data_IF_489867979534
#
_entry.id   IF_489867979534
#
_cell.length_a   1.000
_cell.length_b   1.000
_cell.length_c   1.000
_cell.angle_alpha   90.00
_cell.angle_beta   90.00
_cell.angle_gamma   90.00
#
_symmetry.space_group_name_H-M   'P 1'
#
loop_
_entity.id
_entity.type
_entity.pdbx_description
1 polymer ?
#
# COMPACT_ATOMS: atom_id res chain seq x y z
N UNK A 1 -17.01 -20.30 -25.20
CA UNK A 1 -17.81 -19.02 -25.40
C UNK A 1 -16.65 -17.58 -25.44
N UNK A 2 -16.82 -16.62 -26.04
CA UNK A 2 -16.38 -15.40 -26.32
C UNK A 2 -15.52 -14.72 -24.74
N UNK A 3 -16.68 -15.03 -23.96
CA UNK A 3 -16.35 -14.47 -22.20
C UNK A 3 -15.41 -15.57 -21.82
N UNK A 4 -15.12 -16.52 -21.93
CA UNK A 4 -14.08 -17.62 -21.56
C UNK A 4 -12.96 -16.78 -22.41
N UNK A 5 -12.62 -16.87 -23.58
CA UNK A 5 -11.68 -16.69 -24.47
C UNK A 5 -11.12 -14.94 -23.70
N UNK A 6 -11.82 -14.36 -23.12
CA UNK A 6 -11.61 -12.51 -22.75
C UNK A 6 -10.98 -12.97 -21.76
N UNK A 7 -11.58 -13.83 -20.28
CA UNK A 7 -11.16 -13.97 -19.53
C UNK A 7 -9.55 -14.51 -19.51
N UNK A 8 -9.69 -15.52 -19.95
CA UNK A 8 -7.71 -16.18 -20.50
C UNK A 8 -6.78 -15.39 -20.58
N UNK A 9 -7.34 -14.16 -21.44
CA UNK A 9 -6.46 -12.96 -22.47
C UNK A 9 -6.14 -12.13 -21.18
N UNK A 10 -6.63 -11.81 -20.23
CA UNK A 10 -7.26 -10.45 -19.30
C UNK A 10 -6.05 -11.25 -18.53
N UNK A 11 -5.77 -12.52 -18.14
CA UNK A 11 -5.03 -12.80 -17.04
C UNK A 11 -3.36 -12.87 -17.82
N UNK A 12 -3.50 -13.46 -19.33
CA UNK A 12 -2.36 -13.05 -19.89
C UNK A 12 -1.61 -11.42 -19.65
N UNK A 13 -2.05 -10.53 -19.26
CA UNK A 13 -2.19 -9.25 -19.31
C UNK A 13 -1.51 -8.25 -18.31
N UNK A 14 -1.74 -9.89 -17.11
CA UNK A 14 -1.68 -9.16 -15.53
C UNK A 14 0.02 -9.10 -15.24
N UNK A 15 1.16 -10.01 -16.23
CA UNK A 15 2.50 -9.81 -15.60
C UNK A 15 2.77 -8.33 -15.60
N UNK A 16 2.74 -7.69 -16.70
CA UNK A 16 3.25 -6.33 -16.34
C UNK A 16 2.93 -5.43 -15.07
N UNK A 17 1.39 -5.68 -14.60
CA UNK A 17 1.16 -4.68 -13.44
C UNK A 17 1.43 -6.14 -12.59
N UNK A 18 1.65 -6.80 -12.10
CA UNK A 18 2.35 -7.57 -11.14
C UNK A 18 4.14 -7.07 -11.24
N UNK A 19 4.72 -7.03 -12.11
CA UNK A 19 6.05 -6.82 -12.31
C UNK A 19 6.27 -5.12 -11.87
N UNK A 20 5.55 -4.39 -12.09
CA UNK A 20 5.30 -2.89 -11.75
C UNK A 20 5.11 -3.28 -9.76
N UNK A 21 4.23 -3.79 -9.59
CA UNK A 21 3.47 -3.83 -8.34
C UNK A 21 5.20 -4.19 -7.38
N UNK A 22 6.10 -5.43 -7.98
CA UNK A 22 6.93 -5.77 -7.06
C UNK A 22 7.97 -4.77 -6.79
N UNK A 23 8.49 -4.45 -8.17
CA UNK A 23 9.09 -2.54 -8.50
C UNK A 23 9.18 -1.83 -7.39
N UNK A 24 7.22 -1.23 -7.31
CA UNK A 24 7.35 -0.22 -6.44
C UNK A 24 7.37 -0.65 -4.71
N UNK A 25 7.26 -2.24 -5.09
CA UNK A 25 7.60 -2.25 -3.57
C UNK A 25 9.55 -1.87 -3.09
N UNK A 26 9.87 -2.72 -4.20
CA UNK A 26 11.41 -2.32 -4.47
C UNK A 26 12.48 -1.12 -4.06
N UNK A 27 11.19 -0.08 -4.43
CA UNK A 27 11.52 1.19 -4.58
C UNK A 27 11.27 1.77 -3.13
N UNK A 28 9.77 1.40 -2.39
CA UNK A 28 9.34 1.40 -1.14
C UNK A 28 10.75 1.07 -0.10
N UNK A 29 11.02 -0.17 -0.25
CA UNK A 29 12.28 -0.80 0.60
C UNK A 29 13.49 0.77 0.24
N UNK A 30 13.64 1.00 -0.66
CA UNK A 30 14.86 2.03 -0.46
C UNK A 30 14.80 3.24 -0.11
N UNK A 31 13.46 3.62 -0.18
CA UNK A 31 12.66 4.68 0.35
C UNK A 31 12.81 4.90 2.37
N UNK A 32 12.01 3.70 2.80
CA UNK A 32 12.16 3.37 3.78
C UNK A 32 13.12 3.30 4.70
N UNK A 33 14.36 2.33 4.21
CA UNK A 33 15.77 2.18 4.58
C UNK A 33 16.39 3.05 4.96
N UNK A 34 16.59 4.11 4.01
CA UNK A 34 17.34 5.54 3.98
C UNK A 34 16.90 6.36 4.73
N UNK A 35 15.38 6.47 4.98
CA UNK A 35 14.68 7.50 5.98
C UNK A 35 14.94 6.93 7.78
N UNK A 36 14.70 5.83 7.70
CA UNK A 36 14.44 5.09 9.03
C UNK A 36 16.35 4.91 9.36
N UNK A 37 17.27 4.55 8.88
CA UNK A 37 18.81 4.70 9.04
C UNK A 37 18.80 6.15 9.37
N UNK A 38 18.57 6.83 8.85
CA UNK A 38 19.04 8.54 8.78
C UNK A 38 18.68 8.50 10.00
N UNK A 39 17.04 8.38 10.32
CA UNK A 39 16.67 8.84 11.69
C UNK A 39 17.12 8.58 12.94
N UNK A 40 17.60 7.22 12.85
CA UNK A 40 18.40 7.16 13.88
C UNK A 40 19.83 7.31 14.54
N UNK A 41 20.59 8.21 13.37
CA UNK A 41 21.43 9.13 13.41
C UNK A 41 21.74 9.98 12.90
N UNK A 42 20.35 10.70 12.81
CA UNK A 42 20.14 12.38 12.98
C UNK A 42 19.84 12.73 14.14
N UNK A 43 20.34 13.41 15.63
CA UNK A 43 20.20 13.97 16.01
C UNK A 43 19.82 15.91 16.16
N UNK A 44 18.44 15.94 16.60
CA UNK A 44 18.70 17.49 16.69
C UNK A 44 17.09 17.98 17.32
N UNK A 45 17.98 18.77 18.34
CA UNK A 45 16.97 19.64 19.84
C UNK A 45 17.00 18.32 20.81
N UNK A 46 16.53 18.40 21.81
CA UNK A 46 16.51 17.40 22.89
C UNK A 46 16.08 18.28 23.76
N UNK A 47 15.89 17.39 25.41
CA UNK A 47 14.99 17.58 26.68
C UNK A 47 15.98 18.40 26.83
N UNK A 48 15.74 19.59 27.62
CA UNK A 48 16.35 21.24 28.59
C UNK A 48 17.77 20.81 28.94
N UNK A 49 18.39 19.43 29.00
CA UNK A 49 19.39 18.89 29.67
C UNK A 49 20.20 19.19 28.16
N UNK A 50 20.18 20.16 27.18
CA UNK A 50 20.71 20.26 25.99
C UNK A 50 21.81 19.18 25.05
N UNK A 51 21.41 18.10 25.41
CA UNK A 51 22.22 16.82 24.90
C UNK A 51 21.28 16.76 23.49
N UNK A 52 21.62 16.53 22.56
CA UNK A 52 20.83 16.18 21.49
C UNK A 52 19.80 14.76 21.44
N UNK A 53 19.17 14.65 21.06
CA UNK A 53 18.45 13.16 20.59
C UNK A 53 18.40 12.60 19.29
N UNK A 54 18.42 11.70 19.06
CA UNK A 54 18.06 11.14 17.37
C UNK A 54 16.24 11.58 17.26
N UNK A 55 16.06 12.00 16.17
CA UNK A 55 15.04 12.18 16.07
C UNK A 55 14.09 11.34 15.55
N UNK A 56 14.61 9.60 15.45
CA UNK A 56 13.56 8.41 16.05
C UNK A 56 13.23 8.61 17.34
N UNK A 57 13.69 9.18 18.19
CA UNK A 57 13.11 9.15 19.46
C UNK A 57 11.90 10.17 19.67
N UNK A 58 11.47 10.87 18.60
CA UNK A 58 10.58 11.60 18.41
C UNK A 58 8.72 11.25 18.36
N UNK A 59 8.16 11.26 19.04
CA UNK A 59 6.43 10.99 18.44
C UNK A 59 6.07 11.18 16.85
N UNK A 60 6.78 12.19 16.70
CA UNK A 60 5.87 12.67 15.24
C UNK A 60 7.17 12.14 13.95
N UNK A 61 8.34 11.72 14.57
CA UNK A 61 9.09 10.85 13.37
C UNK A 61 8.15 9.01 13.50
N UNK A 62 8.05 8.72 14.36
CA UNK A 62 8.05 7.39 14.48
C UNK A 62 6.30 7.82 13.81
N UNK A 63 5.52 8.43 14.39
CA UNK A 63 4.31 8.49 13.80
C UNK A 63 3.85 8.70 11.95
N UNK A 64 4.84 9.01 11.79
CA UNK A 64 5.31 9.51 10.34
C UNK A 64 6.03 8.11 9.82
N UNK A 65 7.09 7.27 10.08
CA UNK A 65 7.70 6.30 9.93
C UNK A 65 6.89 5.00 10.21
N UNK A 66 6.99 4.27 11.03
CA UNK A 66 6.30 3.39 11.76
C UNK A 66 4.58 2.77 10.61
N UNK A 67 3.92 3.63 10.37
CA UNK A 67 2.75 3.46 9.64
C UNK A 67 3.21 2.87 7.91
N UNK A 68 4.25 3.54 7.70
CA UNK A 68 5.25 3.49 6.76
C UNK A 68 5.31 1.94 6.47
N UNK A 69 6.52 1.75 7.47
CA UNK A 69 7.26 0.18 7.66
C UNK A 69 5.84 -0.86 7.88
N UNK A 70 4.38 -0.90 8.43
CA UNK A 70 3.89 -1.65 8.37
C UNK A 70 3.15 -1.72 7.30
N UNK A 71 2.93 -0.57 6.34
CA UNK A 71 2.41 -0.94 5.32
C UNK A 71 3.72 -1.53 4.30
N UNK A 72 4.37 -1.75 4.22
CA UNK A 72 5.81 -2.24 3.75
C UNK A 72 5.43 -3.30 3.71
N UNK A 73 5.22 -3.99 4.93
CA UNK A 73 4.93 -5.38 5.41
C UNK A 73 3.94 -6.01 5.09
N UNK A 74 2.83 -5.53 4.71
CA UNK A 74 1.23 -5.36 4.19
C UNK A 74 1.62 -5.85 2.77
N UNK A 75 1.90 -5.07 2.10
CA UNK A 75 2.13 -4.73 0.91
C UNK A 75 3.00 -5.67 0.16
N UNK A 76 3.85 -5.53 0.40
CA UNK A 76 5.12 -6.80 0.33
C UNK A 76 4.83 -8.20 0.13
N UNK A 77 3.82 -8.64 1.27
CA UNK A 77 3.01 -9.88 1.36
C UNK A 77 1.89 -10.15 0.23
N UNK A 78 1.18 -8.57 -0.03
CA UNK A 78 0.16 -9.02 -1.52
C UNK A 78 0.56 -9.07 -2.56
N UNK A 79 1.95 -8.06 -2.88
CA UNK A 79 2.65 -8.50 -4.15
C UNK A 79 2.89 -9.74 -4.46
N UNK A 80 3.91 -10.15 -3.38
CA UNK A 80 4.32 -11.98 -3.22
C UNK A 80 3.04 -13.19 -3.52
N UNK A 81 1.92 -12.50 -2.76
CA UNK A 81 0.70 -13.60 -3.01
C UNK A 81 0.05 -13.39 -4.50
N UNK A 82 -0.05 -12.34 -5.13
CA UNK A 82 -0.53 -12.46 -6.31
C UNK A 82 0.67 -12.53 -7.37
N UNK A 83 2.19 -12.04 -7.24
CA UNK A 83 2.64 -13.09 -8.05
C UNK A 83 3.11 -14.46 -8.15
N UNK A 84 2.63 -15.26 -6.78
CA UNK A 84 2.03 -16.66 -6.91
C UNK A 84 0.91 -17.39 -7.83
N UNK A 85 -0.08 -16.10 -7.00
CA UNK A 85 -1.61 -16.19 -8.10
C UNK A 85 -1.10 -16.25 -9.60
N UNK A 86 -0.40 -15.75 -10.01
CA UNK A 86 0.15 -15.61 -11.56
C UNK A 86 0.98 -16.56 -12.34
N UNK A 87 1.82 -17.03 -11.32
CA UNK A 87 2.58 -18.01 -11.29
C UNK A 87 1.39 -19.23 -11.43
N UNK A 88 0.60 -19.61 -10.68
CA UNK A 88 -0.36 -20.84 -10.87
C UNK A 88 -1.66 -20.43 -11.56
N UNK A 89 -1.66 -19.52 -12.18
CA UNK A 89 -2.32 -19.35 -13.56
C UNK A 89 -1.90 -19.90 -14.53
N UNK A 90 -0.29 -19.49 -15.34
CA UNK A 90 0.35 -19.63 -15.85
C UNK A 90 0.76 -20.91 -16.17
N UNK A 91 1.45 -21.72 -15.03
CA UNK A 91 1.44 -23.19 -14.97
C UNK A 91 0.04 -23.92 -15.23
N UNK A 92 -0.90 -23.79 -15.21
CA UNK A 92 -2.05 -24.35 -15.30
C UNK A 92 -2.48 -24.12 -17.27
N UNK A 93 -2.27 -22.86 -17.53
CA UNK A 93 -2.31 -22.26 -18.88
C UNK A 93 -1.34 -23.20 -19.82
N UNK A 94 -0.42 -23.59 -19.28
CA UNK A 94 0.32 -24.56 -20.36
C UNK A 94 0.18 -25.96 -20.17
N UNK A 95 -0.65 -26.51 -19.01
CA UNK A 95 -0.84 -27.45 -18.76
C UNK A 95 -2.10 -28.17 -19.33
N UNK A 96 -3.41 -27.24 -18.88
CA UNK A 96 -4.55 -27.42 -19.41
C UNK A 96 -5.07 -28.07 -20.65
N UNK A 97 -6.11 -28.79 -19.67
CA UNK A 97 -7.24 -29.55 -21.32
C UNK A 97 -8.57 -29.00 -21.40
N UNK A 98 -9.48 -29.18 -22.09
CA UNK A 98 -10.48 -28.91 -22.04
C UNK A 98 -11.31 -28.88 -21.12
N UNK A 99 -11.21 -29.17 -20.35
CA UNK A 99 -11.92 -29.53 -18.48
C UNK A 99 -11.47 -28.25 -17.96
N UNK A 100 -10.24 -27.69 -17.78
CA UNK A 100 -9.64 -26.37 -17.16
C UNK A 100 -10.23 -25.38 -17.94
N UNK A 101 -10.86 -25.61 -19.22
CA UNK A 101 -11.29 -23.75 -19.68
C UNK A 101 -11.88 -22.94 -18.75
N UNK A 102 -12.94 -23.72 -17.88
CA UNK A 102 -13.82 -22.93 -17.52
C UNK A 102 -13.45 -22.17 -15.93
N UNK A 103 -12.45 -22.68 -15.35
CA UNK A 103 -11.44 -22.04 -13.97
C UNK A 103 -10.11 -21.73 -14.46
N UNK A 104 -9.50 -21.73 -16.07
CA UNK A 104 -8.69 -20.58 -16.60
C UNK A 104 -9.51 -19.37 -17.02
N UNK A 105 -10.77 -19.21 -17.23
CA UNK A 105 -11.41 -17.88 -17.16
C UNK A 105 -11.27 -17.59 -16.11
N UNK A 106 -11.85 -18.35 -14.89
CA UNK A 106 -12.09 -17.47 -13.71
C UNK A 106 -11.33 -17.08 -13.19
N UNK A 107 -10.00 -17.86 -12.95
CA UNK A 107 -8.40 -17.88 -12.55
C UNK A 107 -7.98 -15.93 -13.59
N UNK A 108 -8.45 -15.99 -14.70
CA UNK A 108 -7.45 -15.22 -15.38
C UNK A 108 -8.56 -13.82 -15.17
N UNK A 109 -9.92 -14.04 -14.88
CA UNK A 109 -11.12 -12.65 -14.39
C UNK A 109 -10.14 -12.23 -12.98
N UNK A 110 -10.11 -13.24 -12.05
CA UNK A 110 -9.42 -12.69 -10.65
C UNK A 110 -8.08 -12.18 -10.64
N UNK A 111 -7.43 -13.25 -11.05
CA UNK A 111 -6.03 -12.42 -11.18
C UNK A 111 -5.73 -11.03 -12.21
N UNK A 112 -6.53 -10.35 -13.18
CA UNK A 112 -6.53 -9.40 -13.94
C UNK A 112 -7.11 -8.52 -12.71
N UNK A 113 -8.56 -8.46 -12.19
CA UNK A 113 -8.63 -8.03 -10.92
C UNK A 113 -7.74 -7.77 -10.07
N UNK A 114 -7.25 -8.57 -9.26
CA UNK A 114 -5.75 -8.00 -8.44
C UNK A 114 -5.06 -7.57 -8.80
N UNK A 115 -4.28 -7.61 -9.87
CA UNK A 115 -3.09 -7.08 -10.50
C UNK A 115 -3.42 -5.85 -10.80
N UNK A 116 -4.67 -5.57 -11.37
CA UNK A 116 -5.35 -4.24 -11.62
C UNK A 116 -5.10 -3.34 -10.20
N UNK A 117 -5.53 -3.62 -9.18
CA UNK A 117 -5.47 -2.79 -8.33
C UNK A 117 -4.26 -3.17 -6.92
N UNK A 118 -3.80 -4.22 -7.00
CA UNK A 118 -2.41 -3.95 -6.56
C UNK A 118 -1.15 -3.38 -6.83
N UNK A 119 -1.44 -3.44 -8.50
CA UNK A 119 -0.41 -1.84 -9.12
C UNK A 119 -1.02 -0.68 -8.77
N UNK A 120 -2.41 -0.44 -8.81
CA UNK A 120 -2.52 1.09 -8.12
C UNK A 120 -2.38 1.48 -6.59
N UNK A 121 -2.40 0.21 -5.70
CA UNK A 121 -2.29 0.53 -4.41
C UNK A 121 -0.76 0.49 -4.09
N UNK A 122 0.01 -0.33 -4.43
CA UNK A 122 1.50 -0.28 -4.71
C UNK A 122 2.21 0.85 -4.79
N UNK A 123 1.60 0.71 -6.16
CA UNK A 123 2.29 2.63 -6.68
C UNK A 123 2.05 3.78 -5.70
N UNK A 124 0.74 4.24 -5.79
CA UNK A 124 0.57 4.95 -4.95
C UNK A 124 0.67 5.16 -3.90
N UNK A 125 0.97 3.76 -3.18
CA UNK A 125 1.55 3.81 -1.60
C UNK A 125 3.02 3.92 -1.59
N UNK A 126 4.04 3.41 -2.31
CA UNK A 126 5.65 4.08 -2.78
C UNK A 126 5.73 5.23 -3.17
N UNK A 127 4.91 6.15 -3.94
CA UNK A 127 4.80 7.69 -4.39
C UNK A 127 4.41 8.33 -3.05
N UNK A 128 3.43 8.19 -2.05
CA UNK A 128 3.60 8.65 -0.56
C UNK A 128 4.22 8.55 0.36
N UNK A 129 4.61 7.40 -0.31
CA UNK A 129 6.05 6.81 1.24
C UNK A 129 7.08 7.45 0.73
N UNK A 130 7.92 7.48 -0.58
CA UNK A 130 8.91 8.20 -0.80
C UNK A 130 9.16 9.39 -0.15
N UNK A 131 8.10 10.39 -0.69
CA UNK A 131 7.79 12.21 -0.56
C UNK A 131 7.94 12.27 1.09
N UNK A 132 7.24 11.39 1.89
CA UNK A 132 6.91 11.10 3.84
C UNK A 132 8.44 10.63 4.16
N UNK A 133 9.45 10.04 3.30
CA UNK A 133 10.74 9.22 4.28
C UNK A 133 11.83 10.70 3.38
N UNK A 134 11.14 11.36 2.56
CA UNK A 134 12.43 12.47 1.78
C UNK A 134 12.05 13.81 3.27
N UNK A 135 10.80 14.46 3.51
CA UNK A 135 10.64 15.02 4.31
C UNK A 135 11.07 15.22 5.57
N UNK A 136 10.65 13.73 6.24
CA UNK A 136 11.27 13.10 7.45
C UNK A 136 12.89 13.11 7.82
N UNK A 137 13.73 13.03 6.42
CA UNK A 137 15.33 13.26 6.46
C UNK A 137 15.52 15.07 6.36
N UNK A 138 14.35 15.80 6.00
CA UNK A 138 14.47 17.06 6.62
C UNK A 138 15.39 17.77 5.24
N UNK A 139 16.38 18.94 5.64
CA UNK A 139 16.75 19.44 4.13
C UNK A 139 17.72 18.55 3.68
N UNK A 140 18.59 17.43 4.17
CA UNK A 140 19.31 16.44 3.56
C UNK A 140 18.85 15.31 2.82
N UNK A 141 17.49 15.43 3.02
CA UNK A 141 16.73 14.21 2.10
C UNK A 141 16.55 15.18 0.71
N UNK A 142 16.63 16.69 0.56
CA UNK A 142 16.75 17.15 -0.74
C UNK A 142 18.27 17.04 -1.30
N UNK A 143 18.72 15.99 -1.25
CA UNK A 143 20.35 16.11 -1.86
C UNK A 143 20.20 15.31 -2.75
N UNK A 144 20.79 15.52 -3.87
CA UNK A 144 20.97 14.35 -4.49
C UNK A 144 21.15 13.05 -4.56
N UNK A 145 22.55 13.23 -3.54
CA UNK A 145 23.07 12.48 -2.84
C UNK A 145 22.48 11.05 -1.63
N UNK A 146 20.80 11.78 -1.72
CA UNK A 146 20.15 11.43 -0.50
C UNK A 146 19.71 9.99 -1.47
N UNK A 147 19.22 10.35 -2.52
CA UNK A 147 18.32 9.54 -3.45
C UNK A 147 16.95 9.89 -3.88
N UNK A 148 16.36 10.12 -2.83
CA UNK A 148 15.20 9.99 -2.50
C UNK A 148 14.71 10.85 -4.19
N UNK A 149 15.00 11.98 -4.93
CA UNK A 149 14.84 11.99 -6.06
C UNK A 149 14.39 11.23 -7.02
N UNK A 150 15.41 10.50 -7.25
CA UNK A 150 15.94 9.28 -8.34
C UNK A 150 14.66 8.35 -7.93
N UNK A 151 14.43 8.10 -6.60
CA UNK A 151 13.39 6.86 -6.07
C UNK A 151 12.13 7.27 -6.87
N UNK A 152 11.69 8.69 -6.39
CA UNK A 152 10.54 9.14 -6.87
C UNK A 152 10.43 8.89 -8.20
N UNK A 153 11.34 9.95 -8.67
CA UNK A 153 11.31 9.87 -10.69
C UNK A 153 11.11 8.61 -11.19
N UNK A 154 11.43 7.40 -10.43
CA UNK A 154 11.37 5.89 -11.21
C UNK A 154 10.16 5.27 -10.64
N UNK A 155 9.98 5.86 -9.51
CA UNK A 155 8.41 5.27 -9.07
C UNK A 155 7.15 6.03 -9.84
N UNK A 156 6.83 7.18 -10.13
CA UNK A 156 5.68 8.16 -10.54
C UNK A 156 5.45 7.97 -11.83
N UNK A 157 5.94 7.50 -13.03
CA UNK A 157 5.60 6.48 -14.02
C UNK A 157 4.96 5.27 -14.13
N UNK A 158 5.56 4.74 -12.80
CA UNK A 158 4.60 3.27 -12.67
C UNK A 158 3.04 3.37 -11.97
N UNK A 159 2.43 4.66 -11.55
CA UNK A 159 0.98 5.23 -11.51
C UNK A 159 0.45 5.42 -13.03
N UNK A 160 1.04 5.80 -13.91
CA UNK A 160 0.53 5.83 -15.20
C UNK A 160 0.52 4.76 -16.83
N UNK A 161 2.19 3.95 -16.75
CA UNK A 161 2.19 2.79 -17.45
C UNK A 161 1.30 1.47 -17.05
N UNK A 162 1.21 0.62 -18.10
CA UNK A 162 0.77 -0.61 -18.04
C UNK A 162 -0.71 -0.40 -17.19
N UNK A 163 -1.54 1.02 -17.54
CA UNK A 163 -3.02 1.44 -17.06
C UNK A 163 -2.87 2.57 -16.08
N UNK A 164 -3.57 3.74 -16.12
CA UNK A 164 -3.70 4.42 -15.16
C UNK A 164 -4.40 3.89 -14.21
N UNK A 165 -3.86 4.36 -12.84
CA UNK A 165 -4.31 3.66 -11.82
C UNK A 165 -5.79 3.92 -11.21
N UNK A 166 -6.56 5.01 -11.83
CA UNK A 166 -7.66 5.33 -11.17
C UNK A 166 -8.49 4.82 -12.75
N UNK A 167 -8.43 4.81 -13.73
CA UNK A 167 -8.68 3.75 -15.03
C UNK A 167 -8.92 2.17 -14.37
N UNK A 168 -7.88 1.44 -14.04
CA UNK A 168 -7.47 0.26 -13.10
C UNK A 168 -8.43 0.04 -12.09
N UNK A 169 -8.12 0.97 -11.49
CA UNK A 169 -9.19 0.53 -10.27
C UNK A 169 -11.51 0.21 -10.79
N UNK A 170 -11.43 0.37 -11.71
CA UNK A 170 -12.54 0.41 -11.82
C UNK A 170 -12.72 -1.39 -12.33
N UNK A 171 -11.87 -1.94 -12.91
CA UNK A 171 -11.57 -3.55 -12.83
C UNK A 171 -11.84 -4.19 -11.69
N UNK A 172 -11.35 -3.75 -10.71
CA UNK A 172 -11.67 -4.07 -8.95
C UNK A 172 -12.89 -4.23 -8.81
N UNK A 173 -13.81 -3.05 -8.65
CA UNK A 173 -15.12 -2.45 -8.37
C UNK A 173 -15.68 -3.40 -9.94
N UNK A 174 -15.57 -3.70 -11.06
CA UNK A 174 -16.13 -4.46 -11.85
C UNK A 174 -16.53 -5.72 -11.72
N UNK A 175 -15.22 -6.34 -11.33
CA UNK A 175 -15.17 -8.13 -10.37
C UNK A 175 -15.96 -8.12 -9.41
N UNK A 176 -15.87 -7.68 -8.58
CA UNK A 176 -17.08 -7.54 -7.31
C UNK A 176 -18.64 -7.31 -7.52
N UNK A 177 -18.95 -6.40 -8.42
CA UNK A 177 -20.17 -6.51 -9.18
C UNK A 177 -20.51 -7.22 -10.22
N UNK A 178 -19.77 -7.99 -10.79
CA UNK A 178 -20.23 -8.98 -11.19
C UNK A 178 -20.27 -10.14 -10.72
N UNK A 179 -19.40 -10.67 -9.58
CA UNK A 179 -19.72 -12.16 -8.53
C UNK A 179 -21.00 -11.40 -7.89
N UNK A 180 -21.41 -10.38 -7.76
CA UNK A 180 -22.35 -9.88 -6.70
C UNK A 180 -23.77 -10.55 -7.18
N UNK A 181 -23.57 -9.87 -8.53
CA UNK A 181 -24.29 -9.89 -9.81
C UNK A 181 -25.35 -11.37 -9.82
N UNK A 182 -23.95 -12.42 -9.86
CA UNK A 182 -23.76 -14.28 -10.18
C UNK A 182 -24.37 -14.26 -9.18
N UNK A 183 -23.94 -13.87 -7.74
CA UNK A 183 -24.71 -14.86 -6.51
C UNK A 183 -25.91 -14.09 -5.96
N UNK A 184 -26.27 -13.16 -6.38
CA UNK A 184 -28.09 -12.19 -5.56
C UNK A 184 -29.18 -12.48 -6.41
N UNK A 185 -28.58 -12.05 -8.19
CA UNK A 185 -29.32 -11.65 -9.31
C UNK A 185 -29.87 -12.96 -10.02
N UNK A 186 -28.48 -13.73 -10.13
CA UNK A 186 -28.37 -14.92 -11.20
C UNK A 186 -28.98 -16.59 -10.33
N UNK A 187 -28.58 -16.19 -8.91
CA UNK A 187 -28.56 -17.45 -8.33
C UNK A 187 -27.69 -18.78 -8.66
N UNK A 188 -26.08 -18.43 -9.16
CA UNK A 188 -25.01 -18.55 -9.41
C UNK A 188 -23.75 -18.95 -8.05
N UNK A 189 -23.35 -19.70 -7.68
CA UNK A 189 -21.60 -19.51 -6.95
C UNK A 189 -21.04 -18.22 -7.53
N UNK A 190 -20.59 -18.14 -6.26
CA UNK A 190 -19.19 -17.00 -6.82
C UNK A 190 -18.10 -18.30 -7.11
N UNK A 191 -17.11 -16.93 -8.49
CA UNK A 191 -16.37 -17.93 -9.04
C UNK A 191 -15.28 -17.25 -8.60
N UNK A 192 -14.35 -17.44 -8.04
CA UNK A 192 -13.19 -16.76 -6.65
C UNK A 192 -11.95 -18.24 -6.64
N UNK A 193 -11.44 -18.46 -7.56
CA UNK A 193 -10.85 -19.39 -7.62
C UNK A 193 -9.17 -19.10 -6.50
N UNK A 194 -8.89 -17.83 -6.52
CA UNK A 194 -7.90 -17.00 -5.48
C UNK A 194 -8.74 -16.23 -3.78
N UNK A 195 -10.00 -16.75 -4.19
CA UNK A 195 -10.47 -16.76 -2.74
C UNK A 195 -10.93 -14.77 -2.19
N UNK A 196 -10.32 -14.09 -3.63
CA UNK A 196 -10.54 -12.45 -2.71
C UNK A 196 -12.03 -12.17 -2.82
N UNK A 197 -12.93 -12.86 -3.26
CA UNK A 197 -14.48 -12.23 -3.65
C UNK A 197 -14.92 -13.01 -2.49
N UNK A 198 -14.41 -13.88 -1.57
CA UNK A 198 -15.54 -15.09 -1.12
C UNK A 198 -15.98 -14.60 0.06
N UNK A 199 -15.84 -13.32 0.99
CA UNK A 199 -16.56 -12.14 1.44
C UNK A 199 -18.26 -11.60 0.72
N UNK A 200 -18.36 -11.91 -0.10
CA UNK A 200 -19.52 -11.53 -0.65
C UNK A 200 -20.39 -12.75 0.28
N UNK A 201 -20.44 -13.96 0.14
CA UNK A 201 -20.93 -15.22 0.48
C UNK A 201 -21.74 -14.61 1.99
N UNK A 202 -21.00 -14.07 2.83
CA UNK A 202 -21.20 -13.23 4.47
C UNK A 202 -21.37 -12.17 4.31
N UNK A 203 -22.04 -11.23 3.03
CA UNK A 203 -22.20 -9.82 2.98
C UNK A 203 -23.84 -9.37 3.81
N UNK A 204 -24.89 -10.22 3.53
CA UNK A 204 -25.84 -10.25 4.62
C UNK A 204 -25.36 -10.27 5.46
N UNK A 205 -25.19 -11.57 6.50
CA UNK A 205 -24.58 -11.96 7.92
C UNK A 205 -23.91 -10.74 8.54
N UNK A 206 -22.75 -10.20 7.78
CA UNK A 206 -22.32 -9.15 8.69
C UNK A 206 -22.69 -7.59 8.80
N UNK A 207 -23.55 -7.62 7.41
CA UNK A 207 -24.24 -6.34 7.81
C UNK A 207 -25.34 -6.74 8.83
N UNK A 208 -25.84 -7.44 8.68
CA UNK A 208 -26.90 -7.98 9.94
C UNK A 208 -26.37 -7.48 11.39
N UNK A 209 -24.90 -7.88 11.77
CA UNK A 209 -24.32 -8.07 12.64
C UNK A 209 -24.05 -6.82 13.02
N UNK A 210 -24.60 -5.36 12.70
CA UNK A 210 -23.79 -3.82 13.11
C UNK A 210 -24.14 -3.64 14.25
N UNK A 211 -22.95 -4.71 14.97
CA UNK A 211 -22.59 -4.50 16.53
C UNK A 211 -20.73 -3.91 16.28
N UNK A 212 -20.49 -2.90 16.36
CA UNK A 212 -18.82 -2.36 16.97
C UNK A 212 -18.44 -3.02 18.23
N UNK A 213 -17.75 -4.12 17.70
CA UNK A 213 -16.90 -4.27 18.53
C UNK A 213 -16.01 -3.57 19.31
N UNK A 214 -15.38 -2.86 18.82
CA UNK A 214 -13.39 -1.71 18.44
C UNK A 214 -14.47 -1.16 19.76
N UNK A 215 -13.50 -1.28 21.09
CA UNK A 215 -12.95 -0.61 22.59
C UNK A 215 -11.64 -0.95 22.82
N UNK A 216 -11.84 -0.58 24.06
CA UNK A 216 -10.11 -0.04 24.56
C UNK A 216 -9.15 -1.11 24.97
N UNK A 217 -10.62 -2.73 25.34
CA UNK A 217 -9.91 -4.06 25.06
C UNK A 217 -9.95 -5.08 23.72
N UNK A 218 -10.14 -4.13 22.69
CA UNK A 218 -10.59 -4.83 21.80
C UNK A 218 -9.28 -5.71 21.10
N UNK A 219 -9.57 -6.71 20.23
CA UNK A 219 -8.55 -7.87 19.73
C UNK A 219 -8.32 -7.32 18.52
N UNK A 220 -7.35 -8.02 17.69
CA UNK A 220 -6.88 -8.30 15.83
C UNK A 220 -8.56 -8.63 15.78
N UNK A 221 -8.99 -9.58 16.26
CA UNK A 221 -10.35 -10.30 15.84
C UNK A 221 -11.46 -9.11 15.47
N UNK A 222 -11.62 -7.97 16.26
CA UNK A 222 -12.43 -7.01 16.55
C UNK A 222 -12.03 -5.78 14.99
N UNK A 223 -10.83 -5.93 15.18
CA UNK A 223 -10.64 -4.76 14.09
C UNK A 223 -10.57 -5.54 12.69
N UNK A 224 -10.37 -7.46 12.56
CA UNK A 224 -11.16 -7.55 11.50
C UNK A 224 -12.37 -7.50 10.63
N UNK A 225 -12.68 -7.86 12.10
CA UNK A 225 -14.91 -7.41 11.66
C UNK A 225 -14.91 -6.19 11.58
N UNK A 226 -14.51 -5.38 11.62
CA UNK A 226 -14.33 -4.00 11.00
C UNK A 226 -14.23 -3.71 9.70
N UNK A 227 -13.18 -4.21 9.36
CA UNK A 227 -12.62 -4.47 7.67
C UNK A 227 -13.63 -4.60 6.98
N UNK A 228 -13.98 -6.32 7.45
CA UNK A 228 -14.55 -6.83 6.49
C UNK A 228 -16.50 -6.34 6.24
N UNK A 229 -16.57 -5.76 7.47
CA UNK A 229 -18.00 -5.03 7.84
C UNK A 229 -17.58 -3.95 6.58
N UNK A 230 -16.46 -3.03 6.61
CA UNK A 230 -16.50 -1.98 5.59
C UNK A 230 -16.38 -2.34 4.37
N UNK A 231 -15.79 -3.22 3.95
CA UNK A 231 -15.78 -3.91 2.32
C UNK A 231 -17.08 -4.36 2.06
N UNK A 232 -17.97 -4.90 3.21
CA UNK A 232 -19.55 -5.38 2.91
C UNK A 232 -20.26 -4.30 2.45
N UNK A 233 -19.99 -2.79 3.67
CA UNK A 233 -20.59 -1.54 3.67
C UNK A 233 -20.53 -0.96 2.54
N UNK A 234 -19.20 -0.95 1.82
CA UNK A 234 -19.00 -0.17 0.73
C UNK A 234 -19.81 -0.78 -0.76
N UNK A 235 -19.54 -2.36 -0.25
CA UNK A 235 -20.57 -2.89 -1.59
C UNK A 235 -21.75 -2.56 -1.87
N UNK A 236 -22.05 -2.84 -0.39
CA UNK A 236 -23.99 -2.40 -0.36
C UNK A 236 -24.09 -1.48 -0.91
N UNK A 237 -23.69 -0.18 -0.18
CA UNK A 237 -24.08 1.59 -0.83
C UNK A 237 -23.61 1.39 -2.50
N UNK A 238 -22.46 0.74 -2.68
CA UNK A 238 -22.36 0.92 -4.20
C UNK A 238 -23.55 -0.19 -5.16
N UNK A 239 -23.91 -0.96 -4.82
CA UNK A 239 -24.98 -1.31 -5.25
C UNK A 239 -26.71 -0.64 -5.39
N UNK A 240 -26.50 -0.11 -3.68
CA UNK A 240 -28.01 0.41 -3.97
C UNK A 240 -27.95 1.68 -4.59
N UNK A 241 -26.48 2.48 -4.65
CA UNK A 241 -26.69 3.66 -5.64
C UNK A 241 -27.24 3.37 -7.14
N UNK A 242 -26.50 1.86 -7.49
CA UNK A 242 -26.26 1.72 -9.20
C UNK A 242 -28.12 1.51 -9.24
N UNK A 243 -28.92 0.68 -8.37
CA UNK A 243 -29.87 0.30 -8.13
C UNK A 243 -31.18 1.50 -8.44
N UNK A 244 -30.66 2.43 -7.43
CA UNK A 244 -31.25 3.41 -7.70
C UNK A 244 -31.38 4.37 -9.04
N UNK A 245 -29.99 4.65 -9.32
CA UNK A 245 -30.35 5.49 -10.51
C UNK A 245 -30.73 4.37 -11.62
N UNK A 246 -30.72 3.38 -11.78
CA UNK A 246 -31.27 2.20 -13.21
C UNK A 246 -32.96 2.43 -13.06
N UNK A 247 -33.68 2.65 -11.92
CA UNK A 247 -35.02 2.58 -11.62
C UNK A 247 -35.47 4.36 -12.04
N UNK A 248 -34.39 5.45 -11.23
CA UNK A 248 -34.65 6.79 -11.57
C UNK A 248 -34.50 7.62 -13.11
N UNK A 249 -33.52 6.62 -13.41
CA UNK A 249 -32.98 7.44 -15.02
C UNK A 249 -33.26 6.38 -16.11
N UNK A 250 -32.88 6.48 -17.58
CA UNK A 250 -32.86 5.75 -18.37
C UNK A 250 -31.65 5.46 -19.29
N UNK A 251 -30.51 5.93 -18.03
CA UNK A 251 -29.27 5.67 -18.41
C UNK A 251 -28.37 4.52 -19.10
N UNK A 252 -27.62 4.36 -20.03
CA UNK A 252 -26.63 3.12 -20.13
C UNK A 252 -26.13 2.77 -19.09
N UNK A 253 -26.20 1.53 -19.45
CA UNK A 253 -24.47 0.36 -18.06
C UNK A 253 -23.78 1.35 -18.16
N UNK A 254 -22.92 2.05 -19.42
CA UNK A 254 -21.77 3.30 -19.31
C UNK A 254 -22.12 4.31 -18.25
N UNK A 255 -22.97 5.10 -18.47
CA UNK A 255 -23.54 6.15 -17.81
C UNK A 255 -23.77 6.09 -16.45
N UNK A 256 -24.23 4.89 -16.18
CA UNK A 256 -24.33 4.66 -14.86
C UNK A 256 -22.85 4.46 -14.17
N UNK A 257 -22.61 3.57 -14.43
CA UNK A 257 -20.98 3.50 -13.84
C UNK A 257 -20.12 4.69 -13.78
N UNK A 258 -20.46 5.20 -14.71
CA UNK A 258 -19.44 6.60 -15.08
C UNK A 258 -19.46 7.01 -13.87
N UNK A 259 -21.26 7.60 -13.55
CA UNK A 259 -22.21 8.34 -12.58
C UNK A 259 -21.39 8.34 -11.08
N UNK A 260 -21.43 6.81 -10.67
CA UNK A 260 -21.53 6.41 -9.75
C UNK A 260 -19.40 6.16 -8.91
N UNK A 261 -18.62 6.76 -10.64
CA UNK A 261 -17.65 6.00 -9.65
C UNK A 261 -16.78 6.46 -8.52
N UNK A 262 -16.46 7.86 -8.64
CA UNK A 262 -15.77 8.97 -7.75
C UNK A 262 -16.36 8.15 -5.89
N UNK A 263 -17.28 8.49 -6.19
CA UNK A 263 -17.82 8.10 -4.72
C UNK A 263 -17.90 6.88 -3.75
N UNK A 264 -18.38 5.72 -4.83
CA UNK A 264 -18.91 4.58 -4.91
C UNK A 264 -17.71 3.40 -5.58
N UNK A 265 -17.46 3.08 -7.03
CA UNK A 265 -16.67 2.10 -7.18
C UNK A 265 -15.29 2.66 -7.13
N UNK A 266 -14.72 3.13 -7.09
CA UNK A 266 -12.96 3.66 -6.83
C UNK A 266 -12.83 3.47 -5.32
N UNK A 267 -13.87 3.94 -4.48
CA UNK A 267 -13.33 3.44 -3.12
C UNK A 267 -13.33 2.05 -2.67
N UNK A 268 -14.71 1.22 -3.27
CA UNK A 268 -14.91 0.23 -3.30
C UNK A 268 -13.62 -1.34 -3.62
N UNK A 269 -12.93 0.03 -4.68
CA UNK A 269 -12.00 -0.80 -5.27
C UNK A 269 -10.87 -1.18 -4.53
N UNK A 270 -10.32 0.15 -3.79
CA UNK A 270 -9.18 0.72 -3.35
C UNK A 270 -9.67 -0.35 -1.80
N UNK A 271 -10.87 -0.29 -1.33
CA UNK A 271 -11.42 -1.37 0.32
C UNK A 271 -10.74 -2.48 -0.11
N UNK A 272 -11.43 -3.19 -1.51
CA UNK A 272 -11.12 -4.17 -1.80
C UNK A 272 -9.82 -4.72 -1.74
N UNK A 273 -8.65 -4.29 -2.41
CA UNK A 273 -7.44 -4.74 -2.68
C UNK A 273 -6.53 -4.63 -1.36
N UNK A 274 -6.84 -3.39 0.07
CA UNK A 274 -6.23 -3.13 0.99
C UNK A 274 -6.96 -4.34 2.21
N UNK A 275 -8.68 -4.65 1.86
CA UNK A 275 -9.09 -5.90 2.66
C UNK A 275 -8.26 -7.14 2.48
N UNK A 276 -7.65 -7.73 1.00
CA UNK A 276 -7.58 -8.75 0.20
C UNK A 276 -6.07 -8.49 1.20
N UNK A 277 -5.33 -7.44 1.07
CA UNK A 277 -3.99 -7.17 1.54
C UNK A 277 -4.08 -7.83 3.40
N UNK A 278 -4.88 -7.61 3.98
CA UNK A 278 -4.73 -7.65 5.32
C UNK A 278 -5.00 -9.10 5.40
N UNK A 279 -6.02 -9.67 4.98
CA UNK A 279 -6.60 -11.21 4.95
C UNK A 279 -5.47 -12.14 4.39
N UNK A 280 -4.65 -12.21 3.37
CA UNK A 280 -3.66 -12.22 3.11
C UNK A 280 -2.70 -12.70 4.20
N UNK A 281 -2.62 -11.04 4.49
CA UNK A 281 -1.48 -11.25 5.66
C UNK A 281 -1.66 -11.62 6.43
N UNK A 282 -2.82 -11.84 7.53
CA UNK A 282 -3.65 -13.03 8.63
C UNK A 282 -2.98 -14.27 8.66
N UNK A 283 -3.35 -15.10 6.33
CA UNK A 283 -3.30 -16.44 6.13
C UNK A 283 -1.94 -16.15 6.76
N UNK A 284 -0.85 -15.66 6.17
CA UNK A 284 0.31 -15.79 6.22
C UNK A 284 1.23 -16.01 7.75
N UNK A 285 0.19 -15.74 8.52
CA UNK A 285 0.61 -15.65 9.97
C UNK A 285 0.48 -16.57 10.41
N UNK A 286 -0.90 -17.16 9.82
CA UNK A 286 -1.61 -18.43 10.25
C UNK A 286 -0.73 -20.10 9.84
N UNK A 287 -0.22 -19.66 8.53
CA UNK A 287 0.16 -20.55 8.03
C UNK A 287 2.43 -21.11 8.16
N UNK A 288 2.70 -20.18 9.11
CA UNK A 288 3.93 -20.01 9.22
C UNK A 288 3.78 -20.49 10.96
N UNK A 289 3.46 -21.22 11.31
CA UNK A 289 3.41 -22.18 13.05
C UNK A 289 4.52 -22.21 13.45
N UNK A 290 5.90 -22.18 12.51
CA UNK A 290 7.21 -22.67 13.32
C UNK A 290 8.07 -21.37 13.54
N UNK A 291 7.29 -20.15 13.16
CA UNK A 291 7.63 -18.36 13.18
C UNK A 291 8.12 -18.04 14.66
N UNK A 292 9.13 -17.76 15.18
CA UNK A 292 9.44 -17.23 16.72
C UNK A 292 8.43 -16.40 16.69
N UNK A 293 7.86 -16.73 18.40
CA UNK A 293 6.83 -16.06 18.85
C UNK A 293 7.01 -14.66 19.00
N UNK A 294 7.92 -14.36 19.02
CA UNK A 294 8.41 -12.34 19.28
C UNK A 294 8.60 -11.56 17.85
N UNK A 295 8.69 -12.36 17.04
CA UNK A 295 8.78 -12.24 15.58
C UNK A 295 7.10 -12.33 15.18
N UNK A 296 6.67 -13.00 15.50
CA UNK A 296 5.06 -12.85 14.88
C UNK A 296 4.40 -11.84 15.54
N UNK A 297 4.76 -11.89 17.09
CA UNK A 297 3.87 -10.44 17.93
C UNK A 297 4.20 -9.39 17.28
N UNK A 298 6.01 -8.99 16.65
CA UNK A 298 5.97 -7.64 15.83
C UNK A 298 5.08 -7.85 14.53
N UNK A 299 5.33 -8.80 13.71
CA UNK A 299 4.41 -8.68 12.50
C UNK A 299 2.78 -8.66 12.88
N UNK A 300 1.91 -9.13 13.81
CA UNK A 300 0.96 -8.55 14.22
C UNK A 300 0.79 -6.97 14.99
N UNK A 301 1.59 -6.65 15.57
CA UNK A 301 1.43 -5.18 15.73
C UNK A 301 1.40 -3.92 14.16
N UNK A 302 2.62 -4.54 13.47
CA UNK A 302 2.18 -4.22 11.92
C UNK A 302 1.26 -4.69 11.93
N UNK A 303 0.40 -5.23 11.71
CA UNK A 303 -0.47 -5.90 11.23
C UNK A 303 -1.72 -4.72 11.60
N UNK A 304 -1.79 -4.93 12.97
CA UNK A 304 -2.27 -3.58 13.51
C UNK A 304 -2.14 -2.28 13.18
N UNK A 305 -1.32 -1.82 13.24
CA UNK A 305 -0.62 -0.50 12.57
C UNK A 305 -1.68 -0.02 11.70
N UNK A 306 -1.66 -0.94 10.35
CA UNK A 306 -2.34 -0.74 9.23
C UNK A 306 -3.62 -0.44 9.24
N UNK A 307 -4.31 -1.36 10.28
CA UNK A 307 -5.89 -1.62 10.29
C UNK A 307 -6.40 -0.51 10.77
N UNK A 308 -5.55 0.07 11.88
CA UNK A 308 -5.84 1.07 12.58
C UNK A 308 -5.77 2.19 11.33
N UNK A 309 -4.35 2.28 10.49
CA UNK A 309 -4.45 3.45 9.97
C UNK A 309 -5.84 3.40 8.96
N UNK A 310 -5.87 2.56 8.48
CA UNK A 310 -7.11 2.24 7.45
C UNK A 310 -8.34 2.57 7.96
N UNK A 311 -8.92 2.18 8.77
CA UNK A 311 -9.77 2.74 9.78
C UNK A 311 -10.18 4.25 10.83
N UNK A 312 -8.74 4.59 10.59
CA UNK A 312 -8.80 6.02 10.44
C UNK A 312 -9.13 6.99 9.46
N UNK A 313 -8.47 6.38 8.20
CA UNK A 313 -8.86 7.18 6.79
C UNK A 313 -10.48 6.61 6.21
N UNK A 314 -11.19 5.77 6.68
CA UNK A 314 -12.93 5.49 6.37
C UNK A 314 -13.27 5.34 7.61
N UNK A 315 -12.96 6.30 9.03
CA UNK A 315 -14.05 6.48 9.87
C UNK A 315 -15.27 7.17 9.67
N UNK A 316 -15.04 8.18 8.63
CA UNK A 316 -16.21 8.92 8.30
C UNK A 316 -17.12 7.49 7.33
N UNK A 317 -16.82 6.73 6.65
CA UNK A 317 -18.18 5.49 6.25
C UNK A 317 -18.59 5.28 7.27
N UNK A 318 -17.80 4.35 8.40
CA UNK A 318 -18.25 3.47 9.41
C UNK A 318 -19.13 4.28 10.51
N UNK A 319 -18.89 5.52 10.28
CA UNK A 319 -19.95 6.72 11.29
C UNK A 319 -21.49 6.49 10.52
N UNK A 320 -21.11 6.40 8.86
CA UNK A 320 -22.04 6.70 7.90
C UNK A 320 -23.29 5.70 8.02
N UNK A 321 -22.58 4.59 8.33
CA UNK A 321 -23.60 2.85 8.12
C UNK A 321 -23.83 2.70 9.46
N UNK A 322 -23.43 3.50 10.33
CA UNK A 322 -23.79 3.42 11.96
C UNK A 322 -22.97 2.08 12.59
N UNK A 323 -22.08 1.96 12.27
CA UNK A 323 -21.22 0.45 12.42
C UNK A 323 -20.44 1.73 13.69
N UNK A 324 -19.49 2.33 13.99
CA UNK A 324 -19.23 2.74 14.98
C UNK A 324 -20.05 4.02 15.46
N UNK A 325 -20.69 4.12 16.45
CA UNK A 325 -21.90 4.54 17.08
C UNK A 325 -21.28 6.16 18.21
N UNK A 326 -19.93 5.29 18.50
CA UNK A 326 -19.21 6.44 20.26
C UNK A 326 -18.19 7.10 19.45
N UNK A 327 -18.33 8.09 19.59
CA UNK A 327 -17.35 9.00 18.84
C UNK A 327 -15.81 8.98 19.90
N UNK A 328 -16.02 8.70 20.64
CA UNK A 328 -14.42 7.86 21.47
C UNK A 328 -13.30 7.21 21.13
N UNK A 329 -14.58 6.28 20.07
CA UNK A 329 -13.39 5.15 18.79
C UNK A 329 -12.31 5.68 18.36
N UNK A 330 -12.97 7.10 17.59
CA UNK A 330 -11.41 7.55 17.01
C UNK A 330 -10.45 8.61 17.85
N UNK A 331 -11.07 8.79 19.27
CA UNK A 331 -9.52 9.55 20.40
C UNK A 331 -8.64 8.15 20.46
N UNK A 332 -9.45 6.92 20.81
CA UNK A 332 -8.84 5.73 21.08
C UNK A 332 -8.13 5.44 19.92
N UNK A 333 -8.59 5.17 18.60
CA UNK A 333 -7.93 4.83 17.57
C UNK A 333 -6.44 5.58 17.46
N UNK A 334 -6.55 6.69 17.53
CA UNK A 334 -5.44 7.79 17.77
C UNK A 334 -4.22 7.42 18.89
N UNK A 335 -4.51 7.21 20.02
CA UNK A 335 -3.94 7.10 21.06
C UNK A 335 -3.25 5.61 20.79
N UNK A 336 -4.07 4.60 20.35
CA UNK A 336 -3.29 3.21 20.37
C UNK A 336 -2.57 3.10 18.83
N UNK A 337 -2.84 4.16 17.90
CA UNK A 337 -1.37 4.01 17.10
C UNK A 337 -0.26 4.63 17.74
N UNK A 338 -0.55 5.79 18.69
CA UNK A 338 0.59 6.43 18.73
C UNK A 338 1.31 5.53 19.73
N UNK A 339 0.37 4.87 20.81
CA UNK A 339 1.43 3.29 21.36
C UNK A 339 1.90 2.76 20.86
N UNK A 340 1.16 2.18 19.87
CA UNK A 340 2.24 0.96 18.99
C UNK A 340 3.59 1.82 17.90
N UNK A 341 3.65 2.98 17.55
CA UNK A 341 4.22 3.24 17.09
C UNK A 341 5.48 3.93 17.97
N UNK A 342 5.25 3.82 19.30
CA UNK A 342 6.45 4.01 20.00
C UNK A 342 6.92 2.54 20.73
N UNK A 343 6.24 1.56 20.86
CA UNK A 343 6.32 0.03 20.77
C UNK A 343 7.02 -0.34 19.93
N UNK A 344 6.73 -0.20 18.36
CA UNK A 344 7.46 -0.68 17.54
C UNK A 344 8.56 0.25 16.80
N UNK A 345 8.93 1.36 17.15
CA UNK A 345 10.37 2.24 17.14
C UNK A 345 11.29 1.40 17.35
N UNK A 346 11.81 0.75 18.56
CA UNK A 346 12.63 -0.15 18.91
C UNK A 346 13.30 -0.99 17.92
N UNK A 347 12.28 -1.85 16.86
CA UNK A 347 12.41 -3.19 16.62
C UNK A 347 12.74 -2.41 14.71
N UNK A 348 12.25 -0.62 14.93
CA UNK A 348 12.33 -0.56 13.63
C UNK A 348 13.25 -0.28 12.55
N UNK A 349 14.71 -0.57 12.98
CA UNK A 349 15.80 -0.62 12.22
C UNK A 349 16.05 -2.36 11.70
N UNK A 350 15.61 -3.04 12.89
CA UNK A 350 16.02 -4.51 12.48
C UNK A 350 14.60 -4.83 11.73
N UNK A 351 13.35 -4.23 11.48
CA UNK A 351 12.37 -4.03 10.38
C UNK A 351 12.60 -3.58 8.82
N UNK A 352 13.41 -2.76 8.73
CA UNK A 352 14.15 -2.78 7.35
C UNK A 352 15.10 -3.11 6.83
N UNK A 353 16.23 -3.28 8.12
CA UNK A 353 17.13 -3.78 7.69
C UNK A 353 17.26 -5.09 7.18
N UNK A 354 16.09 -6.33 7.64
CA UNK A 354 16.12 -7.35 7.18
C UNK A 354 15.50 -7.54 5.41
N UNK A 355 14.89 -6.22 4.90
CA UNK A 355 15.01 -6.06 3.15
C UNK A 355 16.01 -5.09 2.68
N UNK A 356 17.29 -4.26 3.61
CA UNK A 356 17.98 -3.64 2.91
C UNK A 356 18.44 -4.00 2.37
N UNK A 357 19.59 -3.64 1.12
CA UNK A 357 19.90 -3.93 -0.13
C UNK A 357 21.17 -3.64 0.29
N UNK A 358 22.38 -3.77 -0.18
CA UNK A 358 23.58 -3.61 -0.37
C UNK A 358 23.59 -1.96 -0.76
N UNK A 359 24.86 -1.31 0.20
CA UNK A 359 25.09 0.22 0.08
C UNK A 359 25.35 0.62 -1.40
N UNK A 360 25.33 -0.03 -2.12
CA UNK A 360 26.00 0.40 -3.57
C UNK A 360 24.62 0.31 -4.25
N UNK A 361 23.66 -0.69 -4.14
CA UNK A 361 22.57 -1.04 -4.80
C UNK A 361 21.44 0.79 -4.21
N UNK A 362 21.32 0.39 -2.52
CA UNK A 362 20.99 1.87 -2.45
C UNK A 362 21.27 3.17 -2.38
N UNK A 363 22.80 3.26 -3.07
CA UNK A 363 22.89 4.04 -3.46
C UNK A 363 22.58 5.63 -2.43
N UNK A 364 22.61 5.93 -1.54
CA UNK A 364 22.00 6.76 -0.89
C UNK A 364 23.30 7.16 0.43
N UNK A 365 23.74 8.01 0.48
CA UNK A 365 24.81 8.44 1.56
C UNK A 365 24.05 8.26 2.57
N UNK A 366 22.79 8.81 3.25
CA UNK A 366 21.58 9.44 4.58
C UNK A 366 21.90 7.41 4.79
N UNK A 367 21.40 6.86 3.51
CA UNK A 367 21.31 5.67 4.64
C UNK A 367 22.10 4.10 4.48
N UNK A 368 23.61 4.50 4.59
CA UNK A 368 24.56 3.60 4.15
C UNK A 368 24.27 2.86 5.89
N UNK A 369 24.69 1.49 5.40
CA UNK A 369 24.85 0.35 6.86
C UNK A 369 25.77 0.83 7.96
N UNK A 370 26.76 1.57 7.70
CA UNK A 370 27.89 1.93 8.75
C UNK A 370 27.41 3.17 9.71
N UNK A 371 26.19 4.23 9.37
CA UNK A 371 25.71 4.92 9.94
C UNK A 371 26.56 5.95 10.00
N UNK A 372 27.65 6.26 9.28
CA UNK A 372 28.80 7.41 9.28
C UNK A 372 28.06 8.18 8.03
N UNK A 373 27.14 9.02 8.71
CA UNK A 373 26.10 9.98 7.27
C UNK A 373 27.00 11.03 7.12
N UNK A 374 27.37 11.78 7.66
CA UNK A 374 27.91 12.96 7.85
C UNK A 374 29.42 13.22 7.37
N UNK A 375 30.29 11.51 7.18
CA UNK A 375 31.48 11.24 7.08
C UNK A 375 31.14 11.00 5.18
N UNK A 376 29.38 10.19 5.19
CA UNK A 376 29.87 10.45 3.51
C UNK A 376 29.63 11.20 2.74
N UNK A 377 28.22 12.74 2.94
CA UNK A 377 27.83 13.36 2.83
C UNK A 377 29.31 14.51 2.60
N UNK A 378 30.20 14.16 3.16
CA UNK A 378 31.22 14.96 2.92
C UNK A 378 32.01 14.51 1.90
N UNK A 379 32.59 13.49 1.83
CA UNK A 379 33.47 12.45 0.91
C UNK A 379 32.48 13.00 -0.52
N UNK A 380 31.60 13.01 -0.50
CA UNK A 380 30.14 13.20 -1.72
C UNK A 380 30.77 14.32 -2.16
N UNK A 381 31.10 15.12 -1.30
CA UNK A 381 31.21 16.80 -1.51
C UNK A 381 32.49 16.55 -2.09
N UNK A 382 33.60 16.10 -1.24
CA UNK A 382 34.82 16.77 -1.92
C UNK A 382 35.37 15.67 -3.39
N UNK A 383 34.51 14.16 -3.27
CA UNK A 383 34.86 13.74 -4.60
C UNK A 383 34.31 14.45 -6.00
N UNK A 384 33.30 15.23 -5.89
CA UNK A 384 33.27 15.91 -6.88
C UNK A 384 33.87 16.88 -7.68
N UNK A 385 34.43 16.64 -8.49
CA UNK A 385 35.57 17.37 -8.94
C UNK A 385 35.13 18.93 -9.62
N UNK A 386 34.17 19.26 -9.30
CA UNK A 386 33.20 20.50 -10.11
C UNK A 386 32.89 21.53 -8.19
N UNK A 387 33.21 20.45 -7.60
CA UNK A 387 32.30 21.52 -6.09
C UNK A 387 33.19 22.75 -5.90
N UNK A 388 34.62 22.71 -6.28
CA UNK A 388 35.50 23.94 -5.75
C UNK A 388 35.96 24.56 -6.73
N UNK A 389 35.29 24.40 -8.18
CA UNK A 389 36.08 24.99 -9.42
C UNK A 389 34.98 26.49 -9.35
N UNK A 390 35.79 27.00 -9.93
CA UNK A 390 35.00 28.96 -10.43
C UNK A 390 34.11 28.10 -11.78
N UNK A 391 32.78 28.69 -11.36
CA UNK A 391 32.25 28.41 -12.64
C UNK A 391 32.38 28.99 -13.97
N UNK A 392 32.25 28.29 -14.95
CA UNK A 392 33.27 28.77 -16.46
C UNK A 392 32.35 29.78 -17.00
N UNK A 393 31.23 30.62 -16.42
CA UNK A 393 30.23 31.26 -17.06
C UNK A 393 30.98 32.59 -16.12
N UNK A 394 31.46 32.65 -14.48
CA UNK A 394 31.68 33.63 -13.64
C UNK A 394 33.50 33.94 -14.20
N UNK A 395 34.65 32.94 -14.40
CA UNK A 395 35.27 33.29 -15.38
C UNK A 395 35.65 34.40 -16.86
N UNK A 396 34.60 33.89 -17.39
CA UNK A 396 34.52 35.26 -18.48
C UNK A 396 34.00 36.53 -18.04
N UNK A 397 32.95 36.33 -16.97
CA UNK A 397 32.54 38.10 -16.47
C UNK A 397 33.22 38.49 -15.58
N UNK A 398 34.21 37.84 -15.30
CA UNK A 398 35.53 38.81 -14.33
C UNK A 398 36.63 39.05 -14.95
N UNK A 399 36.86 38.61 -16.06
CA UNK A 399 38.29 38.78 -16.51
C UNK A 399 37.63 40.44 -17.25
N UNK A 400 36.31 40.09 -18.05
CA UNK A 400 36.22 41.81 -18.73
C UNK A 400 35.65 43.05 -17.90
N UNK A 401 35.31 42.76 -16.57
CA UNK A 401 34.67 43.83 -15.42
C UNK A 401 36.21 44.22 -15.24
N UNK A 402 37.85 43.55 -14.90
CA UNK A 402 38.98 43.80 -14.32
C UNK A 402 39.62 45.26 -15.58
N UNK A 403 39.32 45.48 -16.63
CA UNK A 403 39.69 46.13 -17.72
C UNK A 403 39.08 47.47 -17.53
N UNK A 404 38.56 47.85 -16.54
CA UNK A 404 37.92 49.46 -16.68
C UNK A 404 38.76 50.04 -15.42
#
# INVERSE_FOLDING_TARGET
>A
SSNKRFGASLGALSSGRVGISSMAIGLLIKCITIAVRYSCVRKQFGPSSGIEIPVIEYQTQNWRLVPIVASLYIYRNLALSVFDNLTEFYVLSMSSDENDRDLLADMGREIHALSCTCKAICTWNTQKACQECREACGGHGYLYASGFGIIRDDNDPSCTFEGDNNVLLQQGANYILSNYEDLYKKNLSINSPFHSADFLEKIKTILQNNQCSITSECHLKDLLDAIDWLLCYIVDKSIRKLDQLILTTNLSSFDLKNITQIYHLRTLSIIYIQHTAIIRFVQFLKLNNDMDEKCKQILEKLLIVHILKLIEEYIGILFEGNYIKNVHINQWIQIRLLDLCHELRNEILALVDVFAPPDHILNSVLGNSNGQVYEAINKMIHNNKQTFIIPIWLKNDLIEKSKL
#
